data_IF_504744627122
#
_entry.id   IF_504744627122
#
_cell.length_a   1.000
_cell.length_b   1.000
_cell.length_c   1.000
_cell.angle_alpha   90.00
_cell.angle_beta   90.00
_cell.angle_gamma   90.00
#
_symmetry.space_group_name_H-M   'P 1'
#
loop_
_entity.id
_entity.type
_entity.pdbx_description
1 polymer ?
#
# COMPACT_ATOMS: atom_id res chain seq x y z
N UNK A 1 -3.50 26.45 -41.04
CA UNK A 1 -3.61 26.88 -39.41
C UNK A 1 -4.74 26.27 -38.86
N UNK A 2 -5.73 26.63 -38.73
CA UNK A 2 -7.30 26.36 -37.64
C UNK A 2 -7.21 25.20 -37.70
N UNK A 3 -7.56 23.76 -38.05
CA UNK A 3 -7.33 22.49 -38.22
C UNK A 3 -6.25 22.05 -37.57
N UNK A 4 -5.09 22.21 -37.79
CA UNK A 4 -3.60 22.04 -36.95
C UNK A 4 -3.33 22.48 -35.62
N UNK A 5 -4.22 23.19 -35.08
CA UNK A 5 -4.47 24.14 -33.72
C UNK A 5 -5.31 22.92 -33.17
N UNK A 6 -6.80 23.02 -33.87
CA UNK A 6 -7.49 22.16 -33.60
C UNK A 6 -7.26 20.24 -33.02
N UNK A 7 -6.40 19.97 -34.13
CA UNK A 7 -5.36 18.83 -33.71
C UNK A 7 -4.43 19.11 -32.47
N UNK A 8 -3.70 20.11 -32.90
CA UNK A 8 -2.87 20.08 -31.40
C UNK A 8 -3.45 20.22 -30.07
N UNK A 9 -4.68 20.86 -29.77
CA UNK A 9 -5.60 20.86 -28.51
C UNK A 9 -6.19 19.25 -28.61
N UNK A 10 -6.83 18.82 -29.27
CA UNK A 10 -7.39 17.41 -29.24
C UNK A 10 -6.15 16.21 -28.88
N UNK A 11 -4.46 16.30 -29.22
CA UNK A 11 -3.90 15.81 -28.77
C UNK A 11 -3.48 15.65 -26.99
N UNK A 12 -3.47 16.99 -26.99
CA UNK A 12 -3.00 17.97 -25.73
C UNK A 12 -4.33 17.34 -24.75
N UNK A 13 -5.38 17.58 -24.68
CA UNK A 13 -5.95 17.17 -23.96
C UNK A 13 -6.47 15.83 -23.71
N UNK A 14 -5.65 14.58 -24.71
CA UNK A 14 -5.50 13.05 -24.49
C UNK A 14 -4.76 12.88 -24.08
N UNK A 15 -3.64 13.44 -23.42
CA UNK A 15 -2.30 13.25 -22.98
C UNK A 15 -2.50 14.14 -21.35
N UNK A 16 -3.69 15.24 -21.07
CA UNK A 16 -3.51 15.39 -20.06
C UNK A 16 -4.53 14.33 -19.10
N UNK A 17 -5.53 13.58 -19.55
CA UNK A 17 -6.77 12.95 -19.65
C UNK A 17 -5.86 11.41 -19.40
N UNK A 18 -4.88 11.32 -19.39
CA UNK A 18 -4.14 9.95 -19.67
C UNK A 18 -3.16 9.61 -18.44
N UNK A 19 -3.23 10.97 -17.89
CA UNK A 19 -2.40 11.13 -16.62
C UNK A 19 -2.92 11.44 -14.95
N UNK A 20 -3.90 11.45 -15.39
CA UNK A 20 -4.67 11.68 -13.47
C UNK A 20 -4.98 10.22 -12.80
N UNK A 21 -4.47 10.60 -11.69
CA UNK A 21 -4.28 9.97 -10.26
C UNK A 21 -4.13 8.45 -10.26
N UNK A 22 -3.01 7.74 -10.55
CA UNK A 22 -1.94 6.75 -10.24
C UNK A 22 -1.18 6.34 -9.14
N UNK A 23 -1.47 8.12 -8.47
CA UNK A 23 0.16 7.77 -7.40
C UNK A 23 0.19 6.21 -6.28
N UNK A 24 -1.25 6.05 -6.36
CA UNK A 24 -1.46 5.17 -5.93
C UNK A 24 -1.69 3.83 -6.51
N UNK A 25 -1.07 3.14 -7.11
CA UNK A 25 -1.88 2.06 -8.31
C UNK A 25 -2.19 0.98 -7.65
N UNK A 26 -3.39 0.81 -7.81
CA UNK A 26 -3.79 -0.69 -7.33
C UNK A 26 -3.16 -1.92 -8.29
N UNK A 27 -2.51 -2.54 -7.70
CA UNK A 27 -1.56 -3.63 -8.19
C UNK A 27 -2.89 -4.87 -8.60
N UNK A 28 -3.92 -4.61 -9.56
CA UNK A 28 -4.55 -5.93 -10.33
C UNK A 28 -5.08 -6.77 -9.49
N UNK A 29 -6.10 -7.50 -10.51
CA UNK A 29 -6.70 -8.81 -10.18
C UNK A 29 -7.51 -9.43 -8.78
N UNK A 30 -8.71 -9.45 -8.97
CA UNK A 30 -9.31 -10.33 -7.60
C UNK A 30 -8.48 -11.87 -7.83
N UNK A 31 -7.06 -11.68 -8.25
CA UNK A 31 -6.32 -12.88 -8.36
C UNK A 31 -5.05 -13.39 -8.12
N UNK A 32 -4.74 -12.34 -7.30
CA UNK A 32 -3.96 -12.03 -6.40
C UNK A 32 -3.77 -11.64 -4.75
N UNK A 33 -2.45 -12.16 -4.03
CA UNK A 33 -2.41 -11.82 -3.04
C UNK A 33 -1.67 -10.46 -2.73
N UNK A 34 -2.37 -9.09 -2.46
CA UNK A 34 -2.51 -7.51 -2.88
C UNK A 34 -1.62 -7.27 -1.44
N UNK A 35 -0.41 -7.32 -1.37
CA UNK A 35 0.59 -6.44 -0.25
C UNK A 35 0.73 -5.09 -1.17
N UNK A 36 0.71 -4.16 0.24
CA UNK A 36 1.35 -2.39 -0.05
C UNK A 36 2.63 -2.41 1.02
N UNK A 37 2.55 -3.69 1.77
CA UNK A 37 3.86 -2.96 2.33
C UNK A 37 4.45 -4.80 2.80
N UNK A 38 5.62 -4.84 3.85
CA UNK A 38 5.94 -5.52 4.53
C UNK A 38 6.49 -5.65 6.12
N UNK A 39 6.49 -6.07 6.88
CA UNK A 39 7.07 -5.79 8.08
C UNK A 39 8.94 -6.31 7.91
N UNK A 40 9.93 -4.99 8.37
CA UNK A 40 11.15 -5.60 7.34
C UNK A 40 11.99 -5.50 8.42
N UNK A 41 11.69 -4.84 10.18
CA UNK A 41 12.57 -4.66 11.06
C UNK A 41 11.82 -4.76 12.32
N UNK A 42 11.29 -5.90 12.89
CA UNK A 42 10.70 -6.17 14.06
C UNK A 42 11.47 -6.51 15.08
N UNK A 43 11.66 -5.85 16.30
CA UNK A 43 11.87 -6.17 17.97
C UNK A 43 11.17 -7.12 18.53
N UNK A 44 11.06 -8.13 17.41
CA UNK A 44 10.00 -9.81 18.14
C UNK A 44 10.71 -10.54 19.12
N UNK A 45 9.85 -10.59 20.39
CA UNK A 45 10.42 -11.59 21.49
C UNK A 45 9.43 -12.57 21.54
N UNK A 46 8.03 -12.26 21.40
CA UNK A 46 7.00 -13.50 21.86
C UNK A 46 6.73 -13.25 23.12
N UNK A 47 6.97 -12.08 23.77
CA UNK A 47 6.50 -11.99 25.18
C UNK A 47 5.33 -11.43 25.63
N UNK A 48 4.89 -10.86 24.43
CA UNK A 48 3.44 -10.19 24.68
C UNK A 48 3.36 -8.26 24.42
N UNK A 49 4.78 -7.98 24.41
CA UNK A 49 4.60 -6.59 24.34
C UNK A 49 5.47 -6.50 23.01
N UNK A 50 5.37 -6.92 21.96
CA UNK A 50 5.77 -6.80 20.84
C UNK A 50 4.74 -6.20 19.59
N UNK A 51 5.35 -5.71 18.54
CA UNK A 51 4.21 -5.12 17.78
C UNK A 51 3.17 -5.75 17.10
N UNK A 52 2.83 -5.50 16.88
CA UNK A 52 0.98 -6.37 16.39
C UNK A 52 0.50 -5.43 15.31
N UNK A 53 -0.12 -6.61 14.33
CA UNK A 53 -1.00 -5.94 13.31
C UNK A 53 -2.57 -6.44 13.50
N UNK A 54 -3.22 -5.29 13.10
CA UNK A 54 -4.51 -5.75 13.52
C UNK A 54 -5.30 -5.75 12.27
N UNK A 55 -6.25 -6.37 11.86
CA UNK A 55 -7.04 -6.59 10.39
C UNK A 55 -8.15 -6.81 11.02
N UNK A 56 -9.14 -6.10 9.97
CA UNK A 56 -10.78 -6.23 9.46
C UNK A 56 -10.57 -7.87 9.90
N UNK A 57 -11.83 -7.73 10.21
CA UNK A 57 -12.46 -9.29 10.82
C UNK A 57 -12.19 -10.18 11.34
N UNK A 58 -10.47 -10.24 11.65
CA UNK A 58 -9.52 -10.86 12.89
C UNK A 58 -10.01 -10.54 14.28
N UNK A 59 -10.09 -11.31 15.31
CA UNK A 59 -10.82 -11.40 16.55
C UNK A 59 -9.52 -11.18 17.39
N UNK A 60 -8.00 -11.43 16.66
CA UNK A 60 -7.14 -11.53 17.55
C UNK A 60 -5.43 -10.76 16.75
N UNK A 61 -5.15 -9.85 17.46
CA UNK A 61 -3.60 -8.83 16.73
C UNK A 61 -2.82 -10.49 16.22
N UNK A 62 -2.30 -10.10 14.95
CA UNK A 62 -1.29 -11.14 14.76
C UNK A 62 0.25 -10.17 15.37
N UNK A 63 1.38 -10.98 14.89
CA UNK A 63 2.95 -10.92 15.71
C UNK A 63 3.29 -9.94 14.16
N UNK A 64 3.78 -8.97 14.73
CA UNK A 64 4.52 -8.27 13.20
C UNK A 64 5.86 -9.05 13.33
N UNK A 65 5.94 -10.06 12.84
CA UNK A 65 7.02 -11.28 12.35
C UNK A 65 7.55 -10.20 11.38
N UNK A 66 9.10 -10.50 11.06
CA UNK A 66 9.81 -10.60 9.84
C UNK A 66 9.32 -10.97 8.57
N UNK A 67 8.98 -10.23 7.59
CA UNK A 67 8.36 -10.34 6.40
C UNK A 67 6.90 -10.46 6.50
N UNK A 68 6.28 -10.19 7.79
CA UNK A 68 4.54 -10.21 7.53
C UNK A 68 4.46 -9.76 6.73
N UNK A 69 3.19 -9.88 5.36
CA UNK A 69 2.87 -8.94 4.89
C UNK A 69 1.96 -8.13 5.34
N UNK A 70 1.35 -6.76 4.58
CA UNK A 70 0.36 -5.38 5.11
C UNK A 70 -0.62 -5.56 3.64
N UNK A 71 -1.92 -5.42 4.59
CA UNK A 71 -2.80 -5.22 3.24
C UNK A 71 -3.42 -3.77 3.72
N UNK A 72 -4.01 -3.15 2.33
CA UNK A 72 -4.72 -2.10 3.01
C UNK A 72 -5.76 -2.12 4.19
N UNK A 73 -5.56 -1.37 4.90
CA UNK A 73 -6.71 -1.20 6.27
C UNK A 73 -6.22 -1.82 7.68
N UNK A 74 -4.99 -2.68 7.21
CA UNK A 74 -4.15 -3.14 8.32
C UNK A 74 -3.37 -1.95 9.27
N UNK A 75 -3.87 -1.86 10.49
CA UNK A 75 -3.69 -1.19 11.14
C UNK A 75 -2.33 -1.69 12.30
N UNK A 76 -1.13 -1.23 12.30
CA UNK A 76 -0.10 -1.63 13.01
C UNK A 76 0.15 -0.72 14.74
N UNK A 77 0.11 -1.75 15.57
CA UNK A 77 0.24 -1.12 16.99
C UNK A 77 1.83 -1.35 17.37
N UNK A 78 2.11 -0.46 17.47
CA UNK A 78 3.98 -0.64 18.69
C UNK A 78 3.71 -0.35 19.89
N UNK A 79 4.23 -0.82 20.98
CA UNK A 79 4.69 -0.42 22.07
C UNK A 79 5.99 0.21 22.33
N UNK A 80 7.08 -0.07 23.20
CA UNK A 80 8.36 0.26 23.55
C UNK A 80 8.81 0.00 22.49
N UNK A 81 9.11 -1.01 21.60
CA UNK A 81 9.27 -1.78 20.51
C UNK A 81 9.17 -1.34 19.22
N UNK A 82 10.81 -1.38 18.71
CA UNK A 82 10.76 -1.24 16.72
C UNK A 82 9.73 -2.18 16.22
N UNK A 83 9.47 -1.41 15.22
CA UNK A 83 8.66 -2.03 13.59
C UNK A 83 9.11 -1.20 12.59
N UNK A 84 9.78 -1.72 11.75
CA UNK A 84 10.18 -0.95 10.74
C UNK A 84 9.61 -1.19 9.10
N UNK A 85 8.79 -0.51 8.44
CA UNK A 85 7.86 -1.33 7.28
C UNK A 85 8.56 -0.33 6.24
N UNK A 86 8.50 -1.77 5.29
CA UNK A 86 8.76 -1.14 3.82
C UNK A 86 7.85 -1.13 2.93
N UNK A 87 7.35 -0.34 1.95
CA UNK A 87 6.17 -0.23 0.73
C UNK A 87 6.70 -0.25 -0.65
#
# INVERSE_FOLDING_TARGET
MKKGITLLVLSLLVFVGANGDTNYKYINAWDTDTYFGHVIYPEAKHDGKDAVVLREGLRTPEVADLNLPLAPGDTIRTSERRCEIQF
#
